data_IF_325850610002
#
_entry.id   IF_325850610002
#
_cell.length_a   1.000
_cell.length_b   1.000
_cell.length_c   1.000
_cell.angle_alpha   90.00
_cell.angle_beta   90.00
_cell.angle_gamma   90.00
#
_symmetry.space_group_name_H-M   'P 1'
#
loop_
_entity.id
_entity.type
_entity.pdbx_description
1 polymer ?
#
# COMPACT_ATOMS: atom_id res chain seq x y z
N UNK A 1 -80.32 62.61 10.61
CA UNK A 1 -79.13 62.73 11.38
C UNK A 1 -77.86 62.45 12.05
N UNK A 2 -76.67 61.93 11.66
CA UNK A 2 -75.96 61.61 12.76
C UNK A 2 -75.99 60.21 13.12
N UNK A 3 -75.49 59.13 13.13
CA UNK A 3 -74.25 58.99 13.81
C UNK A 3 -73.97 58.77 15.35
N UNK A 4 -73.63 57.36 15.86
CA UNK A 4 -72.45 56.18 15.37
C UNK A 4 -72.32 55.32 16.14
N UNK A 5 -71.75 54.09 15.48
CA UNK A 5 -71.34 53.09 16.34
C UNK A 5 -71.47 52.54 17.97
N UNK A 6 -71.93 51.47 18.00
CA UNK A 6 -72.06 50.82 18.87
C UNK A 6 -71.38 49.29 18.55
N UNK A 7 -69.51 49.60 18.13
CA UNK A 7 -68.67 49.20 17.87
C UNK A 7 -67.65 48.49 18.91
N UNK A 8 -67.40 48.54 19.89
CA UNK A 8 -66.13 48.81 20.83
C UNK A 8 -66.31 47.89 21.77
N UNK A 9 -66.95 47.17 21.93
CA UNK A 9 -67.17 45.80 22.67
C UNK A 9 -66.66 44.60 22.10
N UNK A 10 -67.38 44.28 20.80
CA UNK A 10 -67.06 43.06 20.16
C UNK A 10 -65.59 42.85 19.93
N UNK A 11 -64.81 43.88 19.88
CA UNK A 11 -63.27 44.29 19.69
C UNK A 11 -62.37 43.66 20.29
N UNK A 12 -62.63 43.58 21.90
CA UNK A 12 -61.60 43.66 22.57
C UNK A 12 -61.92 41.86 23.19
N UNK A 13 -62.73 41.25 22.97
CA UNK A 13 -63.14 40.08 23.22
C UNK A 13 -62.65 38.84 21.99
N UNK A 14 -62.26 39.08 20.78
CA UNK A 14 -61.79 38.49 19.44
C UNK A 14 -60.39 38.85 19.63
N UNK A 15 -60.00 40.44 19.86
CA UNK A 15 -58.24 40.19 19.60
C UNK A 15 -57.37 39.68 21.59
N UNK A 16 -58.39 39.17 22.56
CA UNK A 16 -58.01 38.49 23.08
C UNK A 16 -58.09 37.25 22.68
N UNK A 17 -58.96 35.97 22.05
CA UNK A 17 -58.93 35.47 21.67
C UNK A 17 -57.93 34.45 20.54
N UNK A 18 -57.32 35.87 19.82
CA UNK A 18 -56.05 35.69 18.82
C UNK A 18 -55.00 35.95 19.38
N UNK A 19 -54.80 36.26 20.70
CA UNK A 19 -52.82 36.45 21.17
C UNK A 19 -52.89 35.09 22.01
N UNK A 20 -53.92 33.89 21.99
CA UNK A 20 -53.89 32.59 22.87
C UNK A 20 -53.91 31.41 21.95
N UNK A 21 -54.00 31.44 20.49
CA UNK A 21 -53.66 30.30 19.88
C UNK A 21 -52.68 29.59 19.51
N UNK A 22 -51.75 30.66 19.53
CA UNK A 22 -50.13 30.58 18.61
C UNK A 22 -49.52 29.80 19.35
N UNK A 23 -49.70 28.87 20.39
CA UNK A 23 -48.55 28.11 20.92
C UNK A 23 -49.11 27.07 21.30
N UNK A 24 -49.58 26.22 21.03
CA UNK A 24 -50.36 24.53 21.03
C UNK A 24 -49.88 23.97 20.06
N UNK A 25 -49.02 24.23 18.62
CA UNK A 25 -48.44 23.59 18.53
C UNK A 25 -47.11 23.41 18.63
N UNK A 26 -46.11 23.97 19.27
CA UNK A 26 -44.63 24.45 19.69
C UNK A 26 -44.63 23.30 20.55
N UNK A 27 -45.69 23.74 21.51
CA UNK A 27 -45.00 23.14 22.84
C UNK A 27 -45.31 21.52 23.12
N UNK A 28 -46.44 20.83 21.74
CA UNK A 28 -46.54 19.24 21.49
C UNK A 28 -44.72 18.87 20.63
N UNK A 29 -44.53 19.58 20.14
CA UNK A 29 -43.17 19.49 19.60
C UNK A 29 -41.72 19.17 20.74
N UNK A 30 -41.78 20.71 21.51
CA UNK A 30 -40.61 20.35 22.40
C UNK A 30 -40.85 19.19 23.48
N UNK A 31 -41.24 18.62 23.98
CA UNK A 31 -41.90 17.20 24.61
C UNK A 31 -40.94 16.26 24.41
N UNK A 32 -40.99 15.93 22.76
CA UNK A 32 -40.77 14.67 22.26
C UNK A 32 -38.67 14.99 21.66
N UNK A 33 -38.09 15.97 22.31
CA UNK A 33 -37.07 16.16 21.55
C UNK A 33 -36.43 15.69 22.91
N UNK A 34 -36.24 15.58 23.74
CA UNK A 34 -35.72 15.26 25.11
C UNK A 34 -35.92 13.92 25.21
N UNK A 35 -36.44 13.11 24.91
CA UNK A 35 -36.33 11.48 24.62
C UNK A 35 -35.58 11.17 24.39
N UNK A 36 -35.74 11.92 23.05
CA UNK A 36 -35.16 10.92 21.40
C UNK A 36 -33.53 11.68 21.85
N UNK A 37 -33.38 12.90 22.51
CA UNK A 37 -32.00 13.23 23.22
C UNK A 37 -31.10 12.21 23.56
N UNK A 38 -31.92 11.76 24.66
CA UNK A 38 -31.65 10.77 25.63
C UNK A 38 -31.79 9.25 25.21
N UNK A 39 -32.19 9.07 24.06
CA UNK A 39 -32.78 7.88 23.74
C UNK A 39 -31.50 7.69 22.65
N UNK A 40 -30.83 8.85 22.04
CA UNK A 40 -29.33 8.47 21.25
C UNK A 40 -27.92 8.76 22.04
N UNK A 41 -28.22 9.51 23.40
CA UNK A 41 -26.73 9.33 24.00
C UNK A 41 -27.06 7.79 25.09
N UNK A 42 -28.09 7.36 24.84
CA UNK A 42 -28.10 5.94 25.67
C UNK A 42 -27.33 4.90 24.48
N UNK A 43 -27.48 5.03 23.54
CA UNK A 43 -27.86 4.36 22.28
C UNK A 43 -26.06 4.37 21.76
N UNK A 44 -25.53 5.37 22.14
CA UNK A 44 -24.15 5.61 21.88
C UNK A 44 -23.36 5.02 22.99
N UNK A 45 -23.84 5.31 24.26
CA UNK A 45 -23.32 4.65 25.55
C UNK A 45 -23.50 2.94 25.51
N UNK A 46 -24.26 2.14 24.80
CA UNK A 46 -24.88 0.57 24.36
C UNK A 46 -23.92 -0.04 23.55
N UNK A 47 -23.02 0.98 22.51
CA UNK A 47 -22.16 0.67 21.43
C UNK A 47 -21.01 -0.59 21.95
N UNK A 48 -20.81 -1.56 22.59
CA UNK A 48 -19.49 -3.05 22.96
C UNK A 48 -18.82 -2.10 21.45
N UNK A 49 -17.69 -1.22 21.76
CA UNK A 49 -16.69 -0.56 20.68
C UNK A 49 -16.45 -2.44 20.45
N UNK A 50 -16.32 -2.79 18.87
CA UNK A 50 -16.04 -3.69 18.08
C UNK A 50 -14.41 -4.22 19.09
N UNK A 51 -14.49 -5.52 19.77
CA UNK A 51 -12.87 -5.42 20.46
C UNK A 51 -12.08 -5.90 18.71
N UNK A 52 -11.05 -4.86 18.69
CA UNK A 52 -10.55 -4.80 17.45
C UNK A 52 -9.25 -5.87 17.75
N UNK A 53 -9.10 -7.23 17.45
CA UNK A 53 -8.07 -7.98 17.91
C UNK A 53 -7.01 -7.65 17.53
N UNK A 54 -6.40 -7.07 18.82
CA UNK A 54 -4.88 -6.54 18.94
C UNK A 54 -3.94 -7.13 18.06
N UNK A 55 -3.44 -8.40 17.78
CA UNK A 55 -2.69 -9.07 17.43
C UNK A 55 -3.15 -9.78 16.07
N UNK A 56 -2.22 -8.74 15.43
CA UNK A 56 -2.24 -10.08 14.18
C UNK A 56 -2.11 -11.35 14.45
N UNK A 57 -2.77 -12.29 13.54
CA UNK A 57 -1.94 -13.87 13.34
C UNK A 57 -0.73 -13.42 13.50
N UNK A 58 -0.03 -14.55 14.29
CA UNK A 58 1.24 -14.97 14.41
C UNK A 58 1.77 -15.10 12.94
N UNK A 59 2.86 -14.19 12.53
CA UNK A 59 3.58 -14.41 11.60
C UNK A 59 4.78 -15.94 11.34
N UNK A 60 5.00 -16.28 13.17
CA UNK A 60 5.75 -17.46 13.11
C UNK A 60 5.44 -18.40 12.36
N UNK A 61 4.66 -19.15 12.93
CA UNK A 61 3.54 -20.36 12.29
C UNK A 61 4.27 -20.56 10.78
N UNK A 62 3.81 -19.24 10.05
CA UNK A 62 3.56 -19.64 8.60
C UNK A 62 5.30 -19.37 8.27
N UNK A 63 6.28 -18.72 8.96
CA UNK A 63 7.64 -18.79 8.51
C UNK A 63 7.94 -20.05 9.03
N UNK A 64 7.58 -20.75 9.70
CA UNK A 64 8.33 -21.81 10.59
C UNK A 64 7.76 -23.31 9.28
N UNK A 65 6.09 -23.44 8.50
CA UNK A 65 5.75 -23.87 7.87
C UNK A 65 6.47 -23.88 6.90
N UNK A 66 7.44 -22.75 5.82
CA UNK A 66 7.44 -22.45 4.43
C UNK A 66 9.35 -22.17 4.56
N UNK A 67 9.61 -22.14 5.76
CA UNK A 67 11.38 -22.22 5.67
C UNK A 67 11.73 -23.77 5.28
N UNK A 68 10.95 -24.91 4.53
CA UNK A 68 11.62 -25.95 4.16
C UNK A 68 11.71 -25.78 2.65
N UNK A 69 11.00 -24.47 2.31
CA UNK A 69 10.72 -24.77 0.89
C UNK A 69 11.90 -23.37 0.43
N UNK A 70 12.49 -23.01 1.52
CA UNK A 70 13.84 -22.20 0.56
C UNK A 70 14.85 -22.57 0.67
N UNK A 71 15.51 -22.59 -0.76
CA UNK A 71 16.69 -23.23 -0.98
C UNK A 71 17.94 -22.29 -1.10
N UNK A 72 18.93 -22.20 -1.40
CA UNK A 72 20.37 -21.44 -1.57
C UNK A 72 20.41 -22.20 -2.90
N UNK A 73 20.89 -20.91 -3.51
CA UNK A 73 21.09 -21.30 -5.28
C UNK A 73 22.32 -20.59 -5.82
N UNK A 74 23.54 -21.21 -6.39
CA UNK A 74 25.12 -21.08 -6.82
C UNK A 74 24.99 -21.85 -8.14
N UNK A 75 25.15 -20.47 -9.23
CA UNK A 75 24.81 -20.98 -10.58
C UNK A 75 26.60 -20.46 -11.48
N UNK A 76 26.70 -21.05 -11.84
CA UNK A 76 27.78 -20.77 -12.98
C UNK A 76 28.00 -20.77 -14.24
N UNK A 77 28.06 -19.93 -14.50
CA UNK A 77 27.99 -19.29 -16.18
C UNK A 77 29.02 -20.03 -16.84
N UNK A 78 29.19 -20.84 -18.22
CA UNK A 78 29.62 -21.79 -19.13
C UNK A 78 29.82 -20.41 -20.28
N UNK A 79 30.75 -19.89 -20.16
CA UNK A 79 31.09 -19.46 -21.18
C UNK A 79 31.90 -19.93 -22.43
N UNK A 80 31.44 -20.54 -23.45
CA UNK A 80 32.04 -21.47 -24.23
C UNK A 80 32.69 -20.28 -25.49
N UNK A 81 34.07 -19.81 -25.43
CA UNK A 81 34.79 -19.18 -26.51
C UNK A 81 35.16 -19.93 -27.05
N UNK A 82 34.63 -19.33 -28.31
CA UNK A 82 34.59 -20.26 -29.86
C UNK A 82 36.19 -20.31 -30.18
N UNK A 83 36.70 -22.03 -29.97
CA UNK A 83 38.36 -22.15 -30.09
C UNK A 83 38.52 -21.22 -31.91
N UNK A 84 39.45 -20.47 -31.23
CA UNK A 84 39.74 -20.22 -33.04
C UNK A 84 39.61 -18.76 -33.48
N UNK A 85 39.29 -17.84 -32.37
CA UNK A 85 38.85 -16.73 -33.34
C UNK A 85 40.29 -15.68 -32.68
N UNK A 86 40.72 -15.24 -33.96
CA UNK A 86 42.40 -14.83 -34.17
C UNK A 86 42.26 -13.74 -32.91
N UNK A 87 43.68 -13.20 -32.26
CA UNK A 87 42.97 -11.92 -31.73
C UNK A 87 42.99 -10.82 -32.78
N UNK A 88 42.74 -9.58 -32.35
CA UNK A 88 42.49 -8.46 -33.19
C UNK A 88 43.33 -8.04 -34.11
N UNK A 89 44.05 -8.25 -35.13
CA UNK A 89 45.36 -7.82 -35.73
C UNK A 89 45.09 -6.40 -35.67
N UNK A 90 45.81 -5.45 -34.79
CA UNK A 90 46.00 -4.28 -35.06
C UNK A 90 47.23 -3.57 -36.47
N UNK A 91 46.46 -2.46 -37.11
CA UNK A 91 48.36 -1.66 -38.00
C UNK A 91 49.32 -1.57 -37.14
N UNK A 92 50.64 -1.82 -37.73
CA UNK A 92 51.55 -1.74 -36.89
C UNK A 92 52.06 -0.23 -36.35
N UNK A 93 52.20 -0.02 -35.20
CA UNK A 93 52.77 1.38 -35.03
C UNK A 93 51.00 2.31 -34.71
N UNK A 94 49.98 1.35 -34.51
CA UNK A 94 48.46 2.03 -34.11
C UNK A 94 48.89 2.51 -32.21
N UNK A 95 48.08 3.78 -31.93
CA UNK A 95 48.38 4.16 -30.36
C UNK A 95 47.43 2.71 -29.40
N UNK A 96 46.31 2.05 -30.56
CA UNK A 96 46.10 0.54 -29.86
C UNK A 96 47.32 -0.70 -29.64
N UNK A 97 47.93 -0.71 -30.81
CA UNK A 97 48.65 -1.85 -30.44
C UNK A 97 49.85 -1.66 -29.24
N UNK A 98 50.37 -0.69 -28.97
CA UNK A 98 51.30 0.04 -28.05
C UNK A 98 50.10 -0.45 -26.35
N UNK A 99 48.98 0.28 -26.52
CA UNK A 99 48.29 0.00 -25.39
C UNK A 99 47.67 -1.08 -25.15
N UNK A 100 47.59 -2.45 -25.87
CA UNK A 100 47.27 -3.24 -25.66
C UNK A 100 48.27 -4.68 -25.41
N UNK A 101 49.52 -4.12 -25.86
CA UNK A 101 50.94 -4.55 -26.14
C UNK A 101 51.27 -4.93 -24.34
N UNK A 102 51.37 -3.20 -24.13
CA UNK A 102 51.93 -2.92 -22.51
C UNK A 102 50.73 -3.51 -21.56
N UNK A 103 49.53 -3.72 -22.01
CA UNK A 103 48.58 -4.20 -20.76
C UNK A 103 48.76 -6.30 -20.92
N UNK A 104 49.06 -6.61 -21.93
CA UNK A 104 49.14 -7.85 -21.76
C UNK A 104 50.42 -8.60 -20.95
N UNK A 105 51.33 -7.06 -21.65
CA UNK A 105 53.06 -7.42 -21.07
C UNK A 105 52.76 -7.06 -19.15
N UNK A 106 51.79 -6.34 -19.17
CA UNK A 106 52.12 -5.91 -17.60
C UNK A 106 51.07 -7.39 -16.67
N UNK A 107 50.19 -7.85 -17.55
CA UNK A 107 49.33 -9.28 -16.75
C UNK A 107 50.45 -10.17 -16.89
N UNK A 108 51.78 -10.88 -17.32
CA UNK A 108 52.57 -11.56 -17.58
C UNK A 108 51.56 -12.81 -18.64
N UNK A 109 50.72 -12.15 -18.92
CA UNK A 109 49.65 -13.31 -20.32
C UNK A 109 50.35 -12.79 -21.59
N UNK A 110 51.31 -13.63 -21.95
CA UNK A 110 51.78 -14.23 -23.17
C UNK A 110 50.52 -14.12 -24.33
N UNK A 111 50.23 -14.09 -25.40
CA UNK A 111 49.41 -14.58 -26.35
C UNK A 111 49.39 -15.91 -26.65
N UNK A 112 49.19 -16.96 -25.06
CA UNK A 112 48.81 -18.09 -25.68
C UNK A 112 47.51 -18.48 -25.60
N UNK A 113 46.72 -19.23 -26.65
CA UNK A 113 45.81 -19.87 -26.26
C UNK A 113 44.67 -19.44 -25.02
N UNK A 114 43.74 -18.69 -25.34
CA UNK A 114 42.47 -17.73 -23.92
C UNK A 114 42.30 -19.27 -23.17
N UNK A 115 42.88 -19.12 -22.16
CA UNK A 115 42.67 -19.95 -21.20
C UNK A 115 41.13 -19.66 -20.83
N UNK A 116 39.93 -20.41 -20.40
CA UNK A 116 38.79 -20.16 -19.41
C UNK A 116 39.28 -18.98 -18.62
N UNK A 117 38.78 -17.35 -18.50
CA UNK A 117 38.95 -17.02 -17.63
C UNK A 117 38.21 -17.94 -16.41
N UNK A 118 37.80 -16.74 -15.84
CA UNK A 118 37.29 -17.01 -14.05
C UNK A 118 36.00 -16.78 -15.06
N UNK A 119 35.24 -18.37 -14.28
CA UNK A 119 33.53 -18.08 -14.40
C UNK A 119 32.76 -17.15 -13.50
N UNK A 120 32.38 -16.72 -14.67
CA UNK A 120 31.29 -15.52 -12.82
C UNK A 120 30.38 -16.58 -12.64
N UNK A 121 30.62 -16.40 -11.75
CA UNK A 121 29.51 -17.29 -10.51
C UNK A 121 28.71 -16.36 -9.84
N UNK A 122 27.00 -16.44 -9.63
CA UNK A 122 25.93 -15.93 -8.80
C UNK A 122 25.47 -16.61 -7.72
N UNK A 123 25.54 -15.85 -6.74
CA UNK A 123 24.38 -16.49 -5.52
C UNK A 123 23.71 -16.13 -5.32
N UNK A 124 22.21 -17.00 -5.16
CA UNK A 124 21.06 -16.25 -4.18
C UNK A 124 19.50 -17.17 -3.75
N UNK A 125 18.65 -16.64 -3.57
CA UNK A 125 18.06 -17.59 -2.76
C UNK A 125 16.88 -18.03 -3.51
N UNK A 126 16.19 -18.85 -3.40
CA UNK A 126 14.89 -18.89 -4.45
C UNK A 126 13.96 -20.32 -3.58
N UNK A 127 12.94 -20.48 -4.35
CA UNK A 127 11.46 -21.43 -3.65
C UNK A 127 11.36 -22.65 -4.41
N UNK A 128 10.97 -24.07 -3.85
CA UNK A 128 10.31 -25.11 -3.93
C UNK A 128 9.07 -24.63 -4.10
N UNK A 129 8.69 -24.92 -5.28
CA UNK A 129 7.15 -24.32 -5.56
C UNK A 129 6.53 -25.86 -5.90
N UNK A 130 6.67 -26.70 -6.29
CA UNK A 130 6.21 -28.44 -6.69
C UNK A 130 6.71 -29.31 -6.45
N UNK A 131 6.48 -30.45 -6.14
CA UNK A 131 6.82 -31.71 -5.82
C UNK A 131 7.70 -32.42 -6.47
N UNK A 132 7.82 -32.05 -7.81
CA UNK A 132 9.02 -32.43 -9.15
C UNK A 132 10.27 -31.77 -8.97
N UNK A 133 10.24 -30.90 -8.04
CA UNK A 133 11.31 -29.70 -7.87
C UNK A 133 11.93 -28.75 -8.50
N UNK A 134 10.32 -28.13 -9.17
CA UNK A 134 10.45 -26.87 -9.81
C UNK A 134 11.00 -25.45 -8.71
N UNK A 135 12.15 -24.91 -9.11
CA UNK A 135 12.65 -23.08 -8.52
C UNK A 135 12.30 -22.39 -8.82
N UNK A 136 12.40 -20.91 -8.70
CA UNK A 136 12.03 -19.89 -8.99
C UNK A 136 12.99 -18.83 -7.83
#
# INVERSE_FOLDING_TARGET
>A
MRKEKATTSDDLGSRIKLLTSLNKRVFLAHMRWPVLAVAFYLSLFLNPGAAADSAPPDFSDLSERLLPAVVNIATTQEVKVPHGQPAPKFPPGSPFEEFFKDFFEKRGEKPRQREPGPRPTSLGSGFVISSDGFIV
#
